data_IF_746109540696
#
_entry.id   IF_746109540696
#
_cell.length_a   1.000
_cell.length_b   1.000
_cell.length_c   1.000
_cell.angle_alpha   90.00
_cell.angle_beta   90.00
_cell.angle_gamma   90.00
#
_symmetry.space_group_name_H-M   'P 1'
#
loop_
_entity.id
_entity.type
_entity.pdbx_description
1 polymer ?
#
# COMPACT_ATOMS: atom_id res chain seq x y z
N UNK A 1 -7.26 11.09 -29.45
CA UNK A 1 -6.43 10.57 -28.50
C UNK A 1 -7.34 10.04 -27.15
N UNK A 2 -7.81 8.99 -26.80
CA UNK A 2 -8.30 8.68 -25.21
C UNK A 2 -7.43 9.36 -24.41
N UNK A 3 -8.36 9.99 -23.48
CA UNK A 3 -7.75 10.95 -21.96
C UNK A 3 -8.04 9.40 -21.58
N UNK A 4 -6.56 9.06 -20.87
CA UNK A 4 -6.32 8.19 -20.12
C UNK A 4 -7.36 8.27 -18.51
N UNK A 5 -8.39 7.59 -18.37
CA UNK A 5 -9.43 7.24 -17.67
C UNK A 5 -8.54 7.62 -15.83
N UNK A 6 -8.96 8.62 -15.24
CA UNK A 6 -8.27 9.19 -14.20
C UNK A 6 -8.68 7.35 -13.17
N UNK A 7 -9.97 7.06 -13.41
CA UNK A 7 -10.00 6.07 -12.86
C UNK A 7 -9.16 4.55 -12.69
N UNK A 8 -8.76 4.31 -14.16
CA UNK A 8 -7.62 3.38 -14.90
C UNK A 8 -6.14 3.79 -14.36
N UNK A 9 -5.72 5.17 -14.05
CA UNK A 9 -4.56 5.23 -13.88
C UNK A 9 -4.56 5.42 -12.11
N UNK A 10 -5.22 5.75 -11.70
CA UNK A 10 -5.78 5.41 -10.07
C UNK A 10 -5.23 4.08 -9.64
N UNK A 11 -6.35 2.86 -10.00
CA UNK A 11 -6.70 1.59 -9.79
C UNK A 11 -4.88 1.02 -10.19
N UNK A 12 -4.48 1.60 -11.54
CA UNK A 12 -3.26 0.94 -11.80
C UNK A 12 -1.99 1.49 -10.86
N UNK A 13 -2.11 2.39 -10.38
CA UNK A 13 -0.91 2.90 -9.30
C UNK A 13 -1.28 1.90 -7.50
N UNK A 14 -2.89 1.99 -8.12
CA UNK A 14 -3.33 1.29 -6.59
C UNK A 14 -2.71 -0.16 -6.60
N UNK A 15 -2.71 -0.88 -7.57
CA UNK A 15 -2.89 -1.89 -8.06
C UNK A 15 -1.37 -2.89 -6.92
N UNK A 16 -1.91 -4.18 -6.45
CA UNK A 16 -1.15 -5.08 -5.66
C UNK A 16 -1.48 -5.79 -4.37
N UNK A 17 -1.48 -6.51 -3.97
CA UNK A 17 -1.88 -7.18 -2.96
C UNK A 17 -1.72 -6.21 -1.18
N UNK A 18 -0.35 -5.34 -1.76
CA UNK A 18 -0.02 -5.01 -0.06
C UNK A 18 -0.56 -3.19 -0.17
N UNK A 19 -0.74 -2.72 -1.34
CA UNK A 19 -1.06 -0.66 -1.24
C UNK A 19 -1.99 -0.96 -0.50
N UNK A 20 -3.17 -1.07 -0.93
CA UNK A 20 -4.27 -0.89 -0.12
C UNK A 20 -4.65 -0.94 1.80
N UNK A 21 -3.84 -2.12 1.66
CA UNK A 21 -3.98 -2.68 3.01
C UNK A 21 -2.61 -1.63 3.84
N UNK A 22 -1.68 -1.40 3.26
CA UNK A 22 -0.85 -0.10 4.02
C UNK A 22 -1.69 0.95 4.30
N UNK A 23 -2.10 1.34 2.99
CA UNK A 23 -3.08 2.74 3.31
C UNK A 23 -3.83 2.78 4.02
N UNK A 24 -4.71 1.54 4.29
CA UNK A 24 -5.78 1.60 5.59
C UNK A 24 -4.69 1.39 6.87
N UNK A 25 -3.79 0.81 7.00
CA UNK A 25 -3.11 0.95 8.34
C UNK A 25 -3.16 2.44 8.84
N UNK A 26 -2.73 3.12 7.51
CA UNK A 26 -1.94 4.44 7.77
C UNK A 26 -3.35 5.87 7.45
N UNK A 27 -4.30 5.09 7.42
CA UNK A 27 -5.56 6.17 7.34
C UNK A 27 -5.74 5.99 9.25
N UNK A 28 -5.86 5.40 9.63
CA UNK A 28 -5.61 4.96 11.36
C UNK A 28 -4.87 6.09 12.36
N UNK A 29 -3.59 6.71 11.46
CA UNK A 29 -2.38 7.06 11.92
C UNK A 29 -0.99 7.24 11.74
N UNK A 30 -0.08 7.70 12.22
CA UNK A 30 0.97 6.93 12.03
C UNK A 30 1.62 6.00 12.86
N UNK A 31 1.93 5.09 12.06
CA UNK A 31 2.51 3.83 12.63
C UNK A 31 4.32 3.58 12.28
N UNK A 32 4.89 3.38 13.52
CA UNK A 32 5.96 2.83 12.93
C UNK A 32 6.25 1.35 12.43
N UNK A 33 7.51 0.97 12.04
CA UNK A 33 7.53 -0.18 11.29
C UNK A 33 7.23 -1.55 11.88
N UNK A 34 7.69 -1.11 12.95
CA UNK A 34 6.98 -2.49 13.61
C UNK A 34 5.61 -2.38 13.73
N UNK A 35 5.23 -1.99 13.92
CA UNK A 35 3.97 -1.59 14.37
C UNK A 35 2.65 -1.56 13.33
N UNK A 36 2.99 -1.59 12.38
CA UNK A 36 3.01 -1.54 10.75
C UNK A 36 3.21 -3.25 10.35
N UNK A 37 4.40 -3.96 10.71
CA UNK A 37 4.87 -5.21 9.99
C UNK A 37 3.76 -6.22 10.55
N UNK A 38 3.16 -5.83 12.55
CA UNK A 38 2.68 -6.72 13.60
C UNK A 38 1.08 -6.56 13.11
N UNK A 39 0.71 -5.31 12.25
CA UNK A 39 -0.54 -5.68 11.92
C UNK A 39 -1.26 -6.42 10.23
N UNK A 40 0.25 -6.56 10.01
CA UNK A 40 -0.10 -7.44 8.27
C UNK A 40 0.85 -8.24 8.72
N UNK A 41 0.48 -9.54 9.76
CA UNK A 41 1.42 -10.74 10.06
C UNK A 41 2.15 -11.26 8.56
N UNK A 42 1.44 -11.55 7.28
CA UNK A 42 1.64 -12.15 5.87
C UNK A 42 2.53 -11.55 4.91
N UNK A 43 2.78 -9.90 5.10
CA UNK A 43 3.19 -9.24 4.61
C UNK A 43 4.95 -9.95 5.08
N UNK A 44 5.82 -9.87 4.06
CA UNK A 44 7.39 -10.12 4.31
C UNK A 44 7.86 -8.80 4.65
N UNK A 45 9.17 -8.68 5.75
CA UNK A 45 9.85 -7.96 5.76
C UNK A 45 10.48 -6.87 4.35
N UNK A 46 11.01 -7.07 3.70
CA UNK A 46 11.26 -7.35 2.52
C UNK A 46 10.53 -6.32 1.78
N UNK A 47 9.30 -7.52 1.66
CA UNK A 47 8.12 -6.81 0.74
C UNK A 47 7.49 -5.39 1.61
N UNK A 48 7.24 -5.35 2.78
CA UNK A 48 6.81 -4.46 3.52
C UNK A 48 7.87 -2.95 2.81
N UNK A 49 9.35 -3.15 3.60
CA UNK A 49 10.49 -2.37 2.83
C UNK A 49 10.33 -1.70 1.55
N UNK A 50 10.10 -2.75 0.73
CA UNK A 50 9.90 -2.34 -0.63
C UNK A 50 8.89 -1.33 -0.96
N UNK A 51 7.56 -1.52 -0.45
CA UNK A 51 6.50 -0.51 -0.90
C UNK A 51 6.34 0.46 0.04
N UNK A 52 7.15 0.94 1.16
CA UNK A 52 7.29 2.12 1.71
C UNK A 52 8.34 3.16 1.44
N UNK A 53 9.09 2.50 -0.33
CA UNK A 53 10.55 3.34 -0.44
C UNK A 53 9.80 4.10 -1.96
#
# INVERSE_FOLDING_TARGET
MSEECPVSITLNILNGKWKLLIIKELLTGKKRFSELKKSMPEVTQKMLTKQLR
#
